data_IF_163290144409
#
_entry.id   IF_163290144409
#
_cell.length_a   1.000
_cell.length_b   1.000
_cell.length_c   1.000
_cell.angle_alpha   90.00
_cell.angle_beta   90.00
_cell.angle_gamma   90.00
#
_symmetry.space_group_name_H-M   'P 1'
#
loop_
_entity.id
_entity.type
_entity.pdbx_description
1 polymer ?
#
# COMPACT_ATOMS: atom_id res chain seq x y z
N UNK A 1 -6.59 -18.54 12.11
CA UNK A 1 -5.43 -18.70 12.68
C UNK A 1 -5.44 -17.16 13.68
N UNK A 2 -5.63 -15.81 12.75
CA UNK A 2 -5.52 -14.99 13.79
C UNK A 2 -7.07 -14.99 15.03
N UNK A 3 -8.19 -15.05 14.50
CA UNK A 3 -9.12 -15.60 15.52
C UNK A 3 -8.54 -16.34 17.20
N UNK A 4 -7.45 -17.56 17.32
CA UNK A 4 -6.98 -18.65 17.30
C UNK A 4 -5.89 -17.28 18.33
N UNK A 5 -5.25 -16.50 18.09
CA UNK A 5 -4.17 -15.79 18.48
C UNK A 5 -4.96 -14.61 19.19
N UNK A 6 -6.49 -14.22 19.26
CA UNK A 6 -6.96 -13.37 19.25
C UNK A 6 -6.93 -11.94 19.02
N UNK A 7 -6.22 -12.07 18.04
CA UNK A 7 -5.69 -10.13 17.24
C UNK A 7 -7.28 -9.19 17.62
N UNK A 8 -6.63 -8.26 18.35
CA UNK A 8 -7.57 -6.97 18.37
C UNK A 8 -8.06 -6.60 17.03
N UNK A 9 -7.65 -6.55 16.22
CA UNK A 9 -7.91 -6.01 15.01
C UNK A 9 -8.01 -7.00 13.38
N UNK A 10 -8.48 -7.15 12.71
CA UNK A 10 -8.23 -7.54 11.26
C UNK A 10 -8.58 -6.30 10.08
N UNK A 11 -7.73 -6.41 9.10
CA UNK A 11 -7.69 -5.66 8.19
C UNK A 11 -7.77 -6.05 7.04
N UNK A 12 -9.06 -6.32 6.23
CA UNK A 12 -9.79 -6.88 4.56
C UNK A 12 -9.23 -5.23 4.06
N UNK A 13 -8.93 -6.57 2.62
CA UNK A 13 -8.73 -5.96 1.50
C UNK A 13 -9.39 -6.32 0.74
N UNK A 14 -9.66 -5.67 -1.05
CA UNK A 14 -9.75 -6.05 -2.17
C UNK A 14 -11.44 -6.32 -2.42
N UNK A 15 -12.01 -7.25 -2.25
CA UNK A 15 -13.29 -7.76 -2.10
C UNK A 15 -14.14 -7.84 -1.16
N UNK A 16 -15.09 -7.13 -0.63
CA UNK A 16 -16.02 -6.78 0.21
C UNK A 16 -16.42 -8.00 1.00
N UNK A 17 -15.74 -9.50 1.38
CA UNK A 17 -17.30 -10.61 1.72
C UNK A 17 -17.89 -9.85 3.54
N UNK A 18 -19.10 -9.85 3.11
CA UNK A 18 -19.82 -9.21 4.24
C UNK A 18 -20.15 -10.77 5.08
N UNK A 19 -20.23 -11.85 4.65
CA UNK A 19 -20.28 -12.95 5.51
C UNK A 19 -18.79 -13.08 6.26
N UNK A 20 -17.45 -12.92 5.29
CA UNK A 20 -17.03 -12.79 6.92
C UNK A 20 -16.29 -11.83 7.23
N UNK A 21 -17.09 -10.32 7.63
CA UNK A 21 -16.71 -9.30 8.44
C UNK A 21 -17.91 -9.42 9.27
N UNK A 22 -19.05 -10.03 8.90
CA UNK A 22 -20.06 -10.24 10.15
C UNK A 22 -19.58 -11.37 10.97
N UNK A 23 -18.93 -12.31 10.32
CA UNK A 23 -18.62 -13.39 11.30
C UNK A 23 -17.23 -13.18 12.08
N UNK A 24 -16.63 -12.22 11.67
CA UNK A 24 -15.46 -11.55 12.45
C UNK A 24 -15.34 -10.25 13.49
N UNK A 25 -16.75 -9.78 13.08
CA UNK A 25 -17.41 -8.94 14.24
C UNK A 25 -18.28 -9.22 15.42
N UNK A 26 -18.20 -10.63 15.06
CA UNK A 26 -19.50 -12.02 15.92
C UNK A 26 -18.57 -12.46 16.65
N UNK A 27 -16.99 -12.53 16.60
CA UNK A 27 -16.10 -13.29 17.48
C UNK A 27 -15.52 -11.84 18.30
N UNK A 28 -16.10 -10.33 17.59
CA UNK A 28 -15.20 -9.11 18.75
C UNK A 28 -14.42 -8.72 18.41
N UNK A 29 -13.95 -9.25 17.36
CA UNK A 29 -13.05 -8.37 16.67
C UNK A 29 -13.07 -7.21 15.46
N UNK A 30 -12.26 -6.44 15.67
CA UNK A 30 -12.33 -4.69 15.16
C UNK A 30 -12.17 -5.40 13.92
N UNK A 31 -13.02 -4.87 12.46
CA UNK A 31 -13.02 -5.06 11.31
C UNK A 31 -12.45 -3.50 10.59
N UNK A 32 -11.53 -3.43 10.17
CA UNK A 32 -10.88 -2.67 8.99
C UNK A 32 -10.90 -3.00 7.69
N UNK A 33 -11.70 -1.95 6.77
CA UNK A 33 -11.58 -2.68 5.62
C UNK A 33 -11.13 -1.61 4.43
N UNK A 34 -10.26 -2.09 3.82
CA UNK A 34 -9.51 -0.96 2.53
C UNK A 34 -10.46 -0.86 1.32
N UNK A 35 -10.98 0.23 0.90
CA UNK A 35 -12.00 0.55 0.01
C UNK A 35 -11.12 1.43 -1.20
N UNK A 36 -11.40 1.17 -2.52
CA UNK A 36 -11.41 1.89 -3.58
C UNK A 36 -12.21 2.99 -4.37
N UNK A 37 -13.32 2.75 -3.67
CA UNK A 37 -14.64 3.42 -4.35
C UNK A 37 -15.46 3.58 -3.72
N UNK A 38 -16.76 4.52 -3.80
CA UNK A 38 -17.67 4.88 -3.07
C UNK A 38 -18.53 3.75 -3.08
N UNK A 39 -18.83 2.62 -4.15
CA UNK A 39 -19.62 1.49 -3.49
C UNK A 39 -18.79 0.12 -3.10
N UNK A 40 -17.47 0.50 -2.76
CA UNK A 40 -16.67 -0.53 -1.89
C UNK A 40 -17.11 -0.53 -0.36
N UNK A 41 -17.09 0.99 -0.23
CA UNK A 41 -17.41 1.72 1.46
C UNK A 41 -18.54 1.24 1.60
N UNK A 42 -19.41 1.51 0.87
CA UNK A 42 -21.31 1.53 1.10
C UNK A 42 -21.58 -0.27 1.25
N UNK A 43 -20.22 -1.19 0.37
CA UNK A 43 -20.77 -2.33 0.97
C UNK A 43 -20.05 -2.47 2.67
N UNK A 44 -18.70 -2.22 2.76
CA UNK A 44 -17.68 -2.42 3.91
C UNK A 44 -18.44 -2.20 5.33
N UNK A 45 -19.56 -0.42 5.05
CA UNK A 45 -20.21 -0.14 6.11
C UNK A 45 -21.55 -0.63 6.28
N UNK A 46 -22.24 -1.56 4.87
CA UNK A 46 -23.59 -2.38 5.41
C UNK A 46 -23.15 -3.28 5.66
N UNK A 47 -21.65 -3.72 5.71
CA UNK A 47 -21.34 -5.22 6.60
C UNK A 47 -20.92 -5.44 8.06
N UNK A 48 -20.73 -3.70 8.16
CA UNK A 48 -20.36 -3.67 9.67
C UNK A 48 -18.99 -2.77 10.12
N UNK A 49 -17.98 -2.82 9.27
CA UNK A 49 -17.00 -2.71 9.54
C UNK A 49 -16.44 -1.27 10.73
N UNK A 50 -15.92 -1.29 11.33
CA UNK A 50 -15.55 -0.54 12.15
C UNK A 50 -14.56 0.51 11.58
N UNK A 51 -13.84 0.27 11.08
CA UNK A 51 -12.97 1.60 10.11
C UNK A 51 -12.67 1.22 8.80
N UNK A 52 -12.92 2.10 7.99
CA UNK A 52 -12.61 2.44 6.41
C UNK A 52 -10.81 2.51 6.19
N UNK A 53 -10.10 2.10 5.02
CA UNK A 53 -9.26 2.97 4.20
C UNK A 53 -9.56 2.92 3.55
N UNK A 54 -9.45 4.10 2.57
CA UNK A 54 -9.64 4.85 1.81
C UNK A 54 -8.32 5.05 0.91
N UNK A 55 -8.38 3.96 0.08
CA UNK A 55 -7.08 3.91 -1.13
C UNK A 55 -7.26 4.57 -2.55
N UNK A 56 -6.30 5.66 -2.43
CA UNK A 56 -6.45 6.23 -3.80
C UNK A 56 -5.39 5.40 -4.93
N UNK A 57 -5.50 5.59 -6.27
CA UNK A 57 -4.55 5.16 -7.46
C UNK A 57 -3.17 5.23 -7.32
N UNK A 58 -2.86 6.51 -6.27
CA UNK A 58 -1.39 6.81 -5.93
C UNK A 58 -0.75 5.72 -4.99
N UNK A 59 -1.52 4.88 -4.69
CA UNK A 59 -0.95 4.09 -3.59
C UNK A 59 -0.03 2.68 -4.82
N UNK A 60 0.69 2.20 -2.92
CA UNK A 60 1.73 1.15 -4.01
C UNK A 60 0.51 -0.45 -3.90
N UNK A 61 1.69 -1.49 -4.43
CA UNK A 61 1.19 -2.51 -4.44
C UNK A 61 -0.14 -2.49 -5.49
N UNK A 62 -1.24 -3.90 -4.78
CA UNK A 62 -2.40 -3.62 -5.41
C UNK A 62 -3.17 -2.69 -5.19
N UNK A 63 -3.72 -1.78 -6.26
CA UNK A 63 -4.36 -0.69 -6.41
C UNK A 63 -6.04 -1.14 -7.46
N UNK A 64 -6.66 -1.58 -6.97
CA UNK A 64 -8.04 -1.57 -7.38
C UNK A 64 -8.74 -0.07 -7.80
N UNK A 65 -8.73 0.62 -6.94
CA UNK A 65 -9.09 1.92 -7.31
C UNK A 65 -8.58 2.55 -8.73
N UNK A 66 -9.18 3.88 -9.03
CA UNK A 66 -8.42 4.44 -10.36
C UNK A 66 -8.10 5.91 -10.19
N UNK A 67 -9.23 6.30 -8.73
CA UNK A 67 -9.50 7.71 -8.46
C UNK A 67 -8.34 7.98 -7.00
N UNK A 68 -7.61 9.12 -7.46
CA UNK A 68 -6.47 9.31 -6.30
C UNK A 68 -7.08 10.07 -5.22
N UNK A 69 -5.96 9.49 -3.93
CA UNK A 69 -6.83 10.06 -2.96
C UNK A 69 -6.72 11.03 -2.24
N UNK A 70 -6.86 12.44 -3.04
CA UNK A 70 -7.14 13.55 -2.73
C UNK A 70 -9.10 13.78 -3.49
N UNK A 71 -9.10 13.31 -4.50
CA UNK A 71 -10.68 13.08 -5.23
C UNK A 71 -11.60 11.82 -4.50
N UNK A 72 -10.80 10.67 -3.94
CA UNK A 72 -11.43 9.77 -3.73
C UNK A 72 -11.78 10.13 -2.11
N UNK A 73 -10.89 10.31 -0.95
CA UNK A 73 -11.03 10.44 0.34
C UNK A 73 -11.82 11.46 0.97
N UNK A 74 -12.63 12.89 0.43
CA UNK A 74 -13.81 13.43 0.27
C UNK A 74 -14.94 12.45 0.49
N UNK A 75 -15.28 11.90 -0.82
CA UNK A 75 -16.16 11.14 -0.47
C UNK A 75 -16.74 10.20 -0.08
N UNK A 76 -15.40 9.22 0.35
CA UNK A 76 -15.69 7.90 1.21
C UNK A 76 -15.87 8.77 2.57
N UNK A 77 -14.95 9.90 3.23
CA UNK A 77 -15.33 10.56 4.84
C UNK A 77 -17.01 10.94 4.87
N UNK A 78 -17.24 11.10 3.70
CA UNK A 78 -19.03 11.76 3.01
C UNK A 78 -20.03 10.79 4.06
N UNK A 79 -19.57 9.41 3.42
CA UNK A 79 -19.95 8.43 2.99
C UNK A 79 -20.27 7.54 4.46
N UNK A 80 -19.39 7.43 5.13
CA UNK A 80 -18.49 6.67 6.16
C UNK A 80 -19.47 7.17 7.45
N UNK A 81 -19.60 8.66 7.27
CA UNK A 81 -20.00 9.18 9.06
C UNK A 81 -19.22 9.50 10.00
N UNK A 82 -20.23 8.71 10.96
CA UNK A 82 -19.00 8.85 12.64
C UNK A 82 -18.68 7.48 12.30
N UNK A 83 -18.49 5.96 10.91
CA UNK A 83 -17.00 5.06 10.98
C UNK A 83 -15.54 6.20 10.68
N UNK A 84 -14.61 6.13 11.39
CA UNK A 84 -13.30 6.41 10.80
C UNK A 84 -12.46 5.77 9.55
N UNK A 85 -12.29 6.78 8.86
CA UNK A 85 -11.62 6.65 7.23
C UNK A 85 -9.88 7.08 7.62
N UNK A 86 -9.37 6.20 7.04
CA UNK A 86 -8.09 6.54 6.86
C UNK A 86 -7.23 6.15 5.68
N UNK A 87 -6.37 7.58 5.49
CA UNK A 87 -6.61 8.29 4.06
C UNK A 87 -5.39 7.04 3.37
N UNK A 88 -5.16 6.52 1.87
CA UNK A 88 -3.81 5.40 1.71
C UNK A 88 -3.69 6.00 0.72
N UNK A 89 -2.27 6.13 0.37
CA UNK A 89 -1.86 6.95 -0.97
C UNK A 89 -1.02 8.28 -1.16
N UNK A 90 -0.31 7.99 -2.00
CA UNK A 90 0.78 9.36 -1.70
C UNK A 90 0.88 10.23 -0.40
N UNK A 91 0.78 9.46 0.51
CA UNK A 91 1.04 10.17 2.04
C UNK A 91 2.33 9.27 2.66
N UNK A 92 3.53 9.81 2.61
CA UNK A 92 4.78 9.81 2.93
C UNK A 92 5.44 10.75 3.87
N UNK A 93 5.02 12.06 3.76
CA UNK A 93 5.54 13.46 4.93
C UNK A 93 4.31 13.98 5.82
N UNK A 94 4.78 14.94 6.61
CA UNK A 94 3.82 15.41 7.44
C UNK A 94 2.57 16.98 7.02
N UNK A 95 3.28 16.52 5.71
CA UNK A 95 2.34 17.78 4.96
C UNK A 95 1.00 17.17 4.19
N UNK A 96 1.21 16.22 4.21
CA UNK A 96 0.45 15.16 3.10
C UNK A 96 -0.50 14.51 3.91
N UNK A 97 0.05 14.31 5.54
CA UNK A 97 -0.81 13.97 6.41
C UNK A 97 -1.98 14.95 7.38
N UNK A 98 -1.36 15.92 7.17
CA UNK A 98 -2.20 17.83 7.28
C UNK A 98 -2.92 17.49 6.37
N UNK A 99 -2.49 17.16 5.30
CA UNK A 99 -3.78 17.64 3.85
C UNK A 99 -4.65 16.42 4.05
N UNK A 100 -4.10 15.16 4.70
CA UNK A 100 -5.60 14.04 4.54
C UNK A 100 -6.50 14.27 5.75
N UNK A 101 -5.85 14.19 6.92
CA UNK A 101 -6.15 14.92 7.98
C UNK A 101 -7.46 16.45 7.76
N UNK A 102 -7.19 17.31 6.67
CA UNK A 102 -7.86 18.27 6.41
C UNK A 102 -9.31 18.21 5.37
N UNK A 103 -9.08 16.94 4.63
CA UNK A 103 -9.76 16.55 3.73
C UNK A 103 -10.79 15.40 4.82
N UNK A 104 -11.11 15.13 5.97
CA UNK A 104 -11.63 14.73 6.84
C UNK A 104 -11.56 13.19 7.55
N UNK A 105 -10.18 12.77 6.93
CA UNK A 105 -9.91 11.30 7.15
C UNK A 105 -9.09 11.91 9.41
N UNK A 106 -9.41 10.91 9.41
CA UNK A 106 -9.17 10.47 11.03
C UNK A 106 -7.58 9.60 11.33
N UNK A 107 -6.74 9.08 10.07
CA UNK A 107 -5.91 8.40 10.31
C UNK A 107 -4.91 8.43 9.15
N UNK A 108 -4.10 8.09 8.94
CA UNK A 108 -3.38 7.63 7.48
C UNK A 108 -2.45 6.32 7.34
N UNK A 109 -3.10 5.68 6.30
CA UNK A 109 -2.41 4.00 6.39
C UNK A 109 -1.07 4.23 5.32
N UNK A 110 -0.02 4.10 5.51
CA UNK A 110 1.47 4.16 4.89
C UNK A 110 2.24 3.47 4.71
N UNK A 111 2.36 2.79 3.15
CA UNK A 111 3.12 1.40 2.76
C UNK A 111 4.65 2.18 2.81
N UNK A 112 4.50 2.77 1.65
CA UNK A 112 6.09 2.69 1.01
C UNK A 112 6.44 3.66 2.03
N UNK A 113 6.46 4.72 3.21
CA UNK A 113 7.55 5.16 4.09
C UNK A 113 7.83 4.30 5.14
N UNK A 114 7.15 3.04 5.54
CA UNK A 114 7.50 1.97 6.27
C UNK A 114 8.25 1.39 5.70
N UNK A 115 8.33 0.98 4.48
CA UNK A 115 8.90 0.13 3.69
C UNK A 115 10.36 0.40 3.51
N UNK A 116 10.73 1.58 3.25
CA UNK A 116 12.11 2.66 3.62
C UNK A 116 12.27 2.38 5.31
N UNK A 117 12.19 1.54 6.20
CA UNK A 117 12.47 1.68 7.12
C UNK A 117 13.35 0.75 7.34
N UNK A 118 14.25 0.29 8.77
CA UNK A 118 15.36 -0.49 9.52
C UNK A 118 14.67 -1.89 9.24
N UNK A 119 13.29 -2.06 10.32
CA UNK A 119 12.54 -3.06 10.41
C UNK A 119 11.62 -3.43 9.55
N UNK A 120 11.68 -3.01 8.47
CA UNK A 120 11.25 -3.73 6.98
C UNK A 120 11.97 -4.53 6.61
N UNK A 121 11.19 -6.25 6.27
CA UNK A 121 11.78 -7.15 5.94
C UNK A 121 12.17 -7.34 4.24
N UNK A 122 11.80 -5.85 3.84
CA UNK A 122 11.89 -5.81 2.11
C UNK A 122 13.58 -6.33 2.27
N UNK A 123 13.60 -6.39 1.01
CA UNK A 123 15.20 -6.46 0.58
C UNK A 123 15.73 -5.08 0.12
N UNK A 124 17.28 -4.73 0.54
CA UNK A 124 17.71 -3.58 0.95
C UNK A 124 17.64 -2.99 -0.53
N UNK A 125 18.49 -3.35 -1.65
CA UNK A 125 18.26 -3.42 -2.69
C UNK A 125 16.71 -2.74 -2.94
N UNK A 126 15.51 -3.24 -2.64
CA UNK A 126 14.34 -2.32 -2.75
C UNK A 126 13.76 -1.29 -1.93
N UNK A 127 14.46 -1.00 -1.07
CA UNK A 127 14.43 0.11 0.12
C UNK A 127 14.88 1.29 -0.49
N UNK A 128 16.26 0.80 -1.15
CA UNK A 128 17.46 1.88 -1.91
C UNK A 128 16.44 2.18 -3.13
N UNK A 129 15.73 1.41 -4.06
CA UNK A 129 15.23 1.83 -5.22
C UNK A 129 13.67 2.98 -4.98
N UNK A 130 13.26 2.90 -3.37
CA UNK A 130 12.58 3.64 -3.26
C UNK A 130 12.63 5.28 -2.34
N UNK A 131 13.97 5.11 -1.58
CA UNK A 131 14.61 5.77 -1.85
C UNK A 131 15.17 7.39 -3.24
N UNK A 132 15.94 6.26 -4.07
CA UNK A 132 16.46 6.91 -5.32
C UNK A 132 15.04 7.58 -6.28
N UNK A 133 13.72 7.23 -6.34
CA UNK A 133 12.69 7.50 -6.53
C UNK A 133 12.10 8.30 -6.91
N UNK A 134 11.31 9.41 -7.90
CA UNK A 134 10.10 10.14 -7.83
C UNK A 134 8.91 9.68 -7.87
N UNK A 135 8.10 10.41 -7.76
CA UNK A 135 6.62 10.03 -7.47
C UNK A 135 6.23 9.64 -9.02
N UNK A 136 6.66 10.38 -10.33
CA UNK A 136 6.39 10.47 -11.86
C UNK A 136 7.25 8.80 -11.91
N UNK A 137 8.27 8.05 -11.67
CA UNK A 137 8.95 7.50 -11.72
C UNK A 137 7.65 5.90 -11.52
N UNK A 138 6.93 5.88 -10.65
CA UNK A 138 5.87 4.75 -10.40
C UNK A 138 5.53 4.47 -11.66
N UNK A 139 4.85 3.24 -11.88
CA UNK A 139 3.90 2.84 -13.30
C UNK A 139 2.80 1.90 -12.72
N UNK A 140 2.11 2.15 -12.76
CA UNK A 140 0.64 1.30 -12.80
C UNK A 140 0.39 0.23 -13.87
N UNK A 141 0.27 -0.91 -13.48
CA UNK A 141 0.61 -1.97 -14.51
C UNK A 141 -0.41 -3.16 -14.00
N UNK A 142 -0.87 -3.89 -14.83
CA UNK A 142 -0.94 -5.56 -14.79
C UNK A 142 -0.33 -6.78 -14.87
N UNK A 143 0.87 -6.55 -15.08
CA UNK A 143 2.09 -7.23 -15.71
C UNK A 143 2.31 -8.25 -14.39
N UNK A 144 2.56 -7.74 -12.65
CA UNK A 144 2.62 -8.89 -11.92
C UNK A 144 1.23 -9.50 -11.49
N UNK A 145 0.87 -10.88 -12.13
CA UNK A 145 0.16 -10.94 -11.74
C UNK A 145 -0.16 -12.85 -11.97
N UNK A 146 1.26 -13.43 -11.98
CA UNK A 146 1.63 -14.86 -12.44
C UNK A 146 0.56 -15.77 -11.22
N UNK A 147 0.85 -15.25 -10.00
CA UNK A 147 0.35 -16.06 -8.89
C UNK A 147 -1.05 -15.34 -7.85
N UNK A 148 -2.08 -14.17 -9.27
CA UNK A 148 -3.07 -13.85 -9.09
C UNK A 148 -4.19 -14.20 -10.10
N UNK A 149 -5.63 -14.75 -9.61
CA UNK A 149 -6.29 -15.66 -10.77
C UNK A 149 -6.90 -14.41 -11.52
N UNK A 150 -6.82 -13.22 -11.42
CA UNK A 150 -7.03 -12.36 -11.95
C UNK A 150 -6.03 -11.21 -12.27
N UNK A 151 -5.66 -10.70 -13.09
CA UNK A 151 -4.65 -9.81 -13.82
C UNK A 151 -5.29 -8.58 -13.17
N UNK A 152 -4.24 -8.53 -11.43
CA UNK A 152 -4.92 -7.27 -10.91
C UNK A 152 -4.36 -5.97 -10.58
N UNK A 153 -4.15 -4.88 -11.43
CA UNK A 153 -3.54 -3.56 -11.37
C UNK A 153 -2.74 -3.52 -9.99
N UNK A 154 -1.72 -3.34 -10.46
CA UNK A 154 -0.37 -3.01 -9.38
C UNK A 154 -0.03 -1.74 -9.38
N UNK A 155 0.79 -1.09 -8.61
CA UNK A 155 2.13 -0.03 -8.60
C UNK A 155 3.14 -0.17 -8.44
N UNK A 156 3.95 -0.01 -9.08
CA UNK A 156 5.61 -0.65 -8.75
C UNK A 156 6.49 0.16 -9.36
N UNK A 157 8.03 0.18 -9.28
CA UNK A 157 9.06 0.99 -9.64
C UNK A 157 8.81 0.28 -10.95
N UNK A 158 9.60 1.36 -12.32
CA UNK A 158 9.63 0.16 -13.59
C UNK A 158 10.82 -0.61 -13.44
N UNK A 159 11.05 -1.49 -13.98
CA UNK A 159 12.02 -2.68 -14.27
C UNK A 159 12.03 -3.82 -15.70
N UNK A 160 13.18 -4.88 -15.56
CA UNK A 160 12.64 -5.25 -16.56
C UNK A 160 11.45 -5.45 -17.42
N UNK A 161 10.83 -6.43 -16.29
CA UNK A 161 9.19 -7.02 -16.45
C UNK A 161 8.27 -6.13 -17.08
N UNK A 162 8.32 -5.09 -16.35
CA UNK A 162 7.45 -3.57 -16.44
C UNK A 162 7.80 -3.30 -17.72
N UNK A 163 9.35 -3.11 -18.86
CA UNK A 163 9.42 -2.81 -19.92
C UNK A 163 9.19 -3.84 -20.84
N UNK A 164 9.06 -4.61 -20.78
CA UNK A 164 8.23 -5.76 -21.51
C UNK A 164 9.74 -6.47 -22.09
N UNK A 165 10.67 -6.61 -21.14
CA UNK A 165 11.99 -7.26 -21.87
C UNK A 165 11.52 -8.90 -21.53
N UNK A 166 10.68 -9.44 -21.11
CA UNK A 166 10.18 -11.06 -21.16
C UNK A 166 9.02 -10.99 -21.88
N UNK A 167 8.69 -9.79 -22.56
CA UNK A 167 7.38 -10.30 -23.50
C UNK A 167 7.39 -11.33 -24.79
N UNK A 168 9.29 -11.57 -25.26
CA UNK A 168 9.48 -12.33 -26.13
C UNK A 168 9.81 -13.71 -26.01
N UNK A 169 9.78 -13.47 -24.67
CA UNK A 169 10.32 -14.86 -24.11
C UNK A 169 8.93 -16.02 -24.12
N UNK A 170 9.45 -17.61 -24.20
CA UNK A 170 8.88 -18.30 -24.74
C UNK A 170 8.43 -19.07 -23.00
N UNK A 171 7.08 -19.21 -23.28
CA UNK A 171 6.58 -20.13 -22.20
C UNK A 171 7.67 -20.85 -20.95
N UNK A 172 8.52 -21.78 -21.72
CA UNK A 172 9.98 -22.44 -21.02
C UNK A 172 10.72 -21.19 -20.29
N UNK A 173 10.84 -20.16 -20.77
CA UNK A 173 11.93 -19.70 -20.45
C UNK A 173 11.32 -18.30 -19.15
N UNK A 174 9.35 -18.47 -19.60
CA UNK A 174 9.21 -17.64 -18.30
C UNK A 174 8.98 -18.57 -16.95
N UNK A 175 9.42 -19.67 -17.24
CA UNK A 175 9.20 -20.87 -16.02
C UNK A 175 10.08 -21.17 -15.44
N UNK A 176 11.50 -19.94 -15.89
CA UNK A 176 12.83 -19.90 -15.04
C UNK A 176 12.74 -19.29 -14.18
N UNK A 177 12.93 -19.22 -12.91
CA UNK A 177 13.37 -18.77 -11.47
C UNK A 177 13.85 -17.04 -11.73
N UNK A 178 13.77 -16.35 -11.69
CA UNK A 178 14.81 -15.07 -11.75
C UNK A 178 14.87 -14.74 -10.32
N UNK A 179 14.50 -14.95 -9.31
CA UNK A 179 14.95 -14.70 -7.59
C UNK A 179 14.81 -16.23 -7.08
N UNK A 180 15.16 -16.44 -5.90
CA UNK A 180 14.90 -17.11 -4.61
C UNK A 180 14.96 -16.81 -3.66
N UNK A 181 13.71 -16.48 -2.44
CA UNK A 181 13.81 -16.20 -1.38
C UNK A 181 12.75 -17.48 -0.21
N UNK A 182 12.66 -17.18 1.26
CA UNK A 182 12.13 -18.28 1.69
C UNK A 182 12.47 -19.27 2.02
N UNK A 183 13.69 -19.48 1.97
CA UNK A 183 14.55 -20.93 2.39
C UNK A 183 14.67 -21.78 0.52
N UNK A 184 14.87 -20.40 -0.34
CA UNK A 184 14.81 -21.44 -1.64
C UNK A 184 13.70 -21.81 -2.34
N UNK A 185 12.48 -21.21 -2.20
CA UNK A 185 11.13 -21.12 -3.26
C UNK A 185 11.90 -20.04 -4.61
N UNK A 186 11.30 -20.71 -5.40
CA UNK A 186 11.70 -19.76 -6.52
C UNK A 186 10.73 -19.06 -6.41
N UNK A 187 11.34 -17.57 -7.40
CA UNK A 187 10.58 -16.60 -7.94
C UNK A 187 10.92 -16.55 -9.54
N UNK A 188 9.37 -16.22 -10.23
CA UNK A 188 9.92 -16.27 -11.34
C UNK A 188 8.84 -14.46 -12.05
N UNK A 189 9.68 -14.64 -13.39
CA UNK A 189 8.65 -13.34 -14.14
C UNK A 189 7.23 -13.44 -13.37
N UNK A 190 6.92 -12.37 -13.54
CA UNK A 190 5.31 -11.67 -13.45
C UNK A 190 4.94 -11.89 -12.11
N UNK A 191 5.72 -12.68 -11.05
CA UNK A 191 5.11 -12.68 -9.76
C UNK A 191 4.82 -11.52 -9.16
N UNK A 192 4.04 -11.66 -7.89
CA UNK A 192 3.67 -10.61 -6.92
C UNK A 192 4.06 -10.88 -6.12
N UNK A 193 5.56 -11.44 -6.00
CA UNK A 193 6.30 -11.72 -4.73
C UNK A 193 7.00 -10.35 -4.95
N UNK A 194 6.71 -9.51 -3.71
CA UNK A 194 8.07 -8.78 -3.12
C UNK A 194 9.33 -8.99 -2.54
N UNK A 195 10.01 -8.20 -3.08
CA UNK A 195 11.46 -8.54 -2.74
C UNK A 195 11.78 -8.66 -0.98
N UNK A 196 12.22 -10.15 -0.32
CA UNK A 196 12.19 -10.26 0.83
C UNK A 196 13.58 -10.18 1.01
N UNK A 197 14.25 -9.46 2.84
CA UNK A 197 15.28 -9.88 3.01
C UNK A 197 16.28 -11.01 2.58
N UNK A 198 15.94 -12.05 2.56
CA UNK A 198 16.81 -13.08 2.27
C UNK A 198 16.71 -13.19 0.62
N UNK A 199 16.14 -12.71 0.09
CA UNK A 199 15.96 -12.78 -1.63
C UNK A 199 17.57 -12.55 -2.40
N UNK A 200 17.59 -14.13 -3.45
CA UNK A 200 18.95 -13.83 -4.12
C UNK A 200 18.55 -13.86 -5.59
N UNK A 201 19.26 -13.52 -6.64
CA UNK A 201 19.24 -13.71 -7.93
C UNK A 201 18.89 -12.26 -8.37
N UNK A 202 17.76 -12.29 -9.46
CA UNK A 202 17.02 -10.57 -9.85
C UNK A 202 16.35 -10.13 -9.42
N UNK A 203 16.75 -9.57 -8.22
CA UNK A 203 16.19 -8.32 -7.09
C UNK A 203 15.13 -7.61 -7.96
N UNK A 204 15.85 -6.91 -8.50
CA UNK A 204 15.31 -5.29 -9.56
C UNK A 204 14.33 -6.11 -10.17
N UNK A 205 14.18 -7.54 -10.37
CA UNK A 205 13.43 -8.20 -11.82
C UNK A 205 12.15 -8.14 -11.49
N UNK A 206 11.91 -8.18 -9.72
CA UNK A 206 11.08 -8.81 -8.72
C UNK A 206 9.66 -7.53 -8.73
N UNK A 207 8.62 -7.82 -8.02
CA UNK A 207 7.76 -6.46 -8.10
C UNK A 207 8.37 -5.59 -6.91
N UNK A 208 9.13 -4.78 -7.19
CA UNK A 208 9.41 -3.14 -6.52
C UNK A 208 8.25 -2.69 -6.50
N UNK A 209 7.12 -3.11 -5.47
CA UNK A 209 6.41 -2.25 -5.15
C UNK A 209 6.32 -0.56 -4.37
N UNK A 210 5.53 0.58 -5.12
CA UNK A 210 6.12 1.53 -4.71
C UNK A 210 4.40 2.52 -4.91
N UNK A 211 4.58 3.06 -4.00
CA UNK A 211 3.53 4.25 -4.08
C UNK A 211 3.89 5.90 -4.80
N UNK A 212 3.40 6.37 -5.47
CA UNK A 212 3.83 7.89 -5.52
C UNK A 212 4.30 8.29 -4.28
N UNK A 213 4.30 8.33 -2.96
CA UNK A 213 4.80 9.31 -2.42
C UNK A 213 6.22 8.72 -2.04
N UNK A 214 6.90 8.01 -2.77
CA UNK A 214 8.25 7.85 -2.44
C UNK A 214 9.28 9.07 -2.91
N UNK A 215 8.12 10.14 -3.77
CA UNK A 215 8.82 11.19 -4.34
C UNK A 215 9.17 12.21 -2.41
N UNK A 216 8.41 12.06 -1.28
CA UNK A 216 8.56 12.72 -0.30
C UNK A 216 9.81 11.47 0.83
N UNK A 217 10.13 10.01 0.12
CA UNK A 217 11.29 9.61 1.29
C UNK A 217 12.90 9.57 0.52
N UNK A 218 13.08 10.15 1.45
CA UNK A 218 14.80 10.50 0.97
C UNK A 218 15.82 9.66 1.65
N UNK A 219 15.23 8.96 2.85
CA UNK A 219 16.35 8.25 4.03
C UNK A 219 15.42 6.95 4.54
N UNK A 220 16.11 6.07 4.76
CA UNK A 220 15.93 4.61 5.51
C UNK A 220 16.39 4.88 6.44
N UNK A 221 15.58 4.96 7.59
CA UNK A 221 15.34 5.21 9.31
C UNK A 221 14.74 4.17 9.64
N UNK A 222 15.06 3.84 11.52
CA UNK A 222 13.97 3.22 11.80
C UNK A 222 12.73 4.22 12.42
N UNK A 223 11.34 2.69 11.95
CA UNK A 223 10.34 3.06 12.24
C UNK A 223 9.57 4.12 13.21
N UNK A 224 10.46 3.89 14.06
CA UNK A 224 10.03 5.06 15.38
C UNK A 224 10.94 6.15 14.80
N UNK A 225 11.74 6.82 14.33
CA UNK A 225 12.45 7.82 13.16
C UNK A 225 11.27 8.50 12.51
N UNK A 226 10.74 7.80 11.79
CA UNK A 226 9.73 7.86 10.87
C UNK A 226 8.59 8.41 11.31
N UNK A 227 7.92 7.87 12.28
CA UNK A 227 6.83 8.42 13.21
C UNK A 227 7.17 9.99 13.75
N UNK A 228 8.18 10.28 14.25
CA UNK A 228 8.57 10.94 15.05
C UNK A 228 8.98 12.23 13.76
N UNK A 229 9.49 12.15 12.58
CA UNK A 229 9.68 12.84 11.36
C UNK A 229 8.27 13.17 10.96
N UNK A 230 6.69 12.32 10.81
CA UNK A 230 6.17 12.61 10.37
C UNK A 230 5.15 13.59 11.44
N UNK A 231 5.32 13.54 12.49
CA UNK A 231 4.67 14.27 13.32
C UNK A 231 5.05 15.53 13.50
N UNK A 232 6.29 15.62 13.52
CA UNK A 232 7.00 17.57 13.80
C UNK A 232 6.89 18.05 12.63
N UNK A 233 6.84 17.39 11.24
CA UNK A 233 6.74 17.94 10.03
C UNK A 233 5.15 18.57 10.12
N UNK A 234 4.14 17.27 10.37
CA UNK A 234 2.77 18.09 10.81
C UNK A 234 2.61 18.94 11.15
N UNK A 235 3.28 19.09 12.77
CA UNK A 235 2.99 20.36 13.63
C UNK A 235 3.38 21.22 12.72
N UNK A 236 5.04 21.87 12.26
CA UNK A 236 5.42 22.83 11.51
C UNK A 236 4.25 23.27 10.27
N UNK A 237 3.38 21.72 9.60
CA UNK A 237 2.53 22.22 8.79
C UNK A 237 1.68 23.28 9.32
N UNK A 238 0.79 22.75 10.20
CA UNK A 238 -0.55 23.25 11.21
C UNK A 238 -0.02 24.31 11.49
N UNK A 239 1.32 25.13 12.10
CA UNK A 239 1.90 26.02 12.34
C UNK A 239 1.84 26.94 11.24
N UNK A 240 2.72 26.89 9.82
CA UNK A 240 2.79 27.77 8.70
C UNK A 240 1.37 27.72 8.33
N UNK A 241 0.33 27.20 8.22
CA UNK A 241 -1.38 27.16 7.96
C UNK A 241 -2.04 28.10 8.56
N UNK A 242 -1.62 28.51 10.25
CA UNK A 242 -2.37 29.41 10.90
C UNK A 242 -1.97 30.61 10.02
N UNK A 243 -3.06 31.44 10.07
CA UNK A 243 -3.58 33.16 9.73
C UNK A 243 -2.40 33.53 11.09
N UNK A 244 -1.68 34.36 10.12
CA UNK A 244 -0.68 35.96 10.61
C UNK A 244 -1.54 36.84 12.10
N UNK A 245 -1.85 36.78 13.00
CA UNK A 245 -3.07 37.56 13.74
C UNK A 245 -2.94 38.75 13.53
#
# INVERSE_FOLDING_TARGET
>A
ACLRLRVPAMVLFWEVDGDLVRHLKAEGVQVIHQVGSCRDAELALDAGCDVLIAQGVDAGGHVRGEVSTFALLPEIVALAGEVPVAASGAIASGAALVAALALGAQAASLGSAFLATEESFAHPHHRQRLVAARAEDTVRTTVFARNWKIAAPVRVLPNAVTRGDYDGCSEAEKDQPIAWQDGGQPVYPFSTDSPAIDATGRIDDMAIYAGESVGQIHDIVHAGERVAQLVREAEATLARLRPAD
#
